data_IF_020311048269
#
_entry.id   IF_020311048269
#
_cell.length_a   1.000
_cell.length_b   1.000
_cell.length_c   1.000
_cell.angle_alpha   90.00
_cell.angle_beta   90.00
_cell.angle_gamma   90.00
#
_symmetry.space_group_name_H-M   'P 1'
#
loop_
_entity.id
_entity.type
_entity.pdbx_description
1 polymer ?
#
# COMPACT_ATOMS: atom_id res chain seq x y z
N UNK A 1 14.96 -23.09 -15.45
CA UNK A 1 14.77 -23.94 -15.54
C UNK A 1 15.61 -25.05 -14.85
N UNK A 2 14.76 -25.84 -14.47
CA UNK A 2 15.42 -26.52 -13.26
C UNK A 2 16.52 -27.73 -14.56
N UNK A 3 17.71 -28.24 -14.23
CA UNK A 3 18.41 -29.19 -15.01
C UNK A 3 18.04 -30.59 -14.98
N UNK A 4 17.83 -31.37 -16.03
CA UNK A 4 16.75 -32.37 -15.97
C UNK A 4 18.01 -33.43 -14.89
N UNK A 5 17.58 -34.19 -14.02
CA UNK A 5 18.06 -35.50 -13.23
C UNK A 5 18.40 -36.29 -14.42
N UNK A 6 20.01 -36.35 -13.78
CA UNK A 6 20.71 -37.65 -15.60
C UNK A 6 19.84 -38.69 -14.70
N UNK A 7 19.06 -39.62 -15.79
CA UNK A 7 19.08 -41.21 -15.90
C UNK A 7 20.35 -41.91 -15.94
N UNK A 8 20.36 -42.76 -14.80
CA UNK A 8 22.00 -43.39 -14.64
C UNK A 8 21.73 -44.85 -15.47
N UNK A 9 20.61 -44.99 -15.54
CA UNK A 9 20.24 -46.71 -16.34
C UNK A 9 18.87 -46.22 -16.38
N UNK A 10 18.64 -46.85 -18.42
CA UNK A 10 17.61 -46.17 -18.54
C UNK A 10 16.76 -47.67 -19.21
N UNK A 11 17.48 -49.15 -18.91
CA UNK A 11 16.76 -50.45 -19.14
C UNK A 11 15.14 -50.62 -18.28
N UNK A 12 14.22 -50.88 -19.02
CA UNK A 12 12.79 -51.31 -18.60
C UNK A 12 12.56 -53.19 -18.33
N UNK A 13 12.41 -53.16 -17.78
CA UNK A 13 11.67 -55.03 -17.66
C UNK A 13 12.01 -55.31 -19.15
N UNK A 14 11.21 -55.10 -20.16
CA UNK A 14 11.07 -55.91 -20.97
C UNK A 14 12.55 -55.75 -21.77
N UNK A 15 13.32 -54.79 -21.50
CA UNK A 15 14.80 -54.64 -21.81
C UNK A 15 15.83 -55.95 -21.13
N UNK A 16 15.79 -55.84 -19.78
CA UNK A 16 16.37 -57.21 -19.01
C UNK A 16 15.84 -58.14 -19.51
N UNK A 17 14.37 -58.91 -19.44
CA UNK A 17 14.56 -59.89 -19.90
C UNK A 17 14.95 -60.60 -21.32
N UNK A 18 14.15 -59.28 -22.25
CA UNK A 18 15.58 -60.19 -23.57
C UNK A 18 16.74 -59.67 -23.91
N UNK A 19 17.43 -59.16 -22.80
CA UNK A 19 18.91 -59.29 -22.99
C UNK A 19 19.38 -60.68 -22.33
N UNK A 20 18.37 -60.85 -20.91
CA UNK A 20 18.64 -62.23 -20.24
C UNK A 20 18.22 -63.43 -21.41
N UNK A 21 16.98 -63.41 -22.68
CA UNK A 21 16.94 -64.41 -23.35
C UNK A 21 18.00 -64.34 -24.74
N UNK A 22 18.30 -63.37 -25.07
CA UNK A 22 19.81 -63.17 -25.95
C UNK A 22 20.73 -63.97 -25.12
N UNK A 23 21.29 -63.97 -24.05
CA UNK A 23 22.03 -64.74 -23.26
C UNK A 23 22.12 -66.37 -23.65
N UNK A 24 20.85 -67.04 -23.18
CA UNK A 24 20.61 -68.24 -23.26
C UNK A 24 21.21 -69.02 -24.22
N UNK A 25 21.08 -68.69 -25.36
CA UNK A 25 21.60 -69.74 -26.51
C UNK A 25 23.28 -69.74 -26.44
N UNK A 26 23.55 -68.97 -25.50
CA UNK A 26 25.04 -69.23 -25.42
C UNK A 26 25.90 -69.58 -24.36
N UNK A 27 24.86 -69.14 -23.04
CA UNK A 27 25.58 -70.01 -22.00
C UNK A 27 24.58 -70.95 -21.36
N UNK A 28 23.76 -71.77 -21.96
CA UNK A 28 22.71 -72.38 -21.39
C UNK A 28 22.07 -73.19 -22.77
N UNK A 29 22.82 -74.21 -24.02
CA UNK A 29 22.36 -74.18 -24.80
C UNK A 29 21.61 -75.80 -24.92
N UNK A 30 21.64 -76.41 -23.45
CA UNK A 30 20.73 -77.30 -23.05
C UNK A 30 19.35 -76.82 -23.26
N UNK A 31 19.14 -75.68 -22.39
CA UNK A 31 17.80 -75.20 -22.37
C UNK A 31 16.91 -74.69 -23.88
N UNK A 32 16.02 -75.30 -24.15
CA UNK A 32 15.17 -75.49 -25.65
C UNK A 32 14.15 -75.04 -25.76
N UNK A 33 13.29 -74.83 -24.26
CA UNK A 33 12.12 -73.95 -24.19
C UNK A 33 11.76 -72.46 -23.77
N UNK A 34 11.91 -71.30 -24.64
CA UNK A 34 11.75 -70.44 -24.35
C UNK A 34 10.07 -69.59 -24.38
N UNK A 35 9.80 -70.41 -24.14
CA UNK A 35 7.90 -70.21 -24.24
C UNK A 35 7.79 -69.51 -22.23
N UNK A 36 6.48 -68.65 -22.88
CA UNK A 36 6.22 -67.58 -21.46
C UNK A 36 5.78 -68.36 -19.92
N UNK A 37 4.95 -69.77 -20.41
CA UNK A 37 5.11 -70.67 -19.70
C UNK A 37 6.32 -71.40 -18.98
N UNK A 38 7.24 -71.58 -19.37
CA UNK A 38 8.71 -71.72 -18.95
C UNK A 38 8.77 -71.50 -17.59
N UNK A 39 9.12 -72.52 -16.20
CA UNK A 39 9.27 -71.68 -15.48
C UNK A 39 10.72 -71.06 -14.78
N UNK A 40 11.97 -71.07 -15.80
CA UNK A 40 13.17 -70.34 -16.12
C UNK A 40 13.03 -68.92 -16.73
N UNK A 41 11.95 -68.98 -17.61
CA UNK A 41 11.38 -67.63 -18.22
C UNK A 41 10.76 -66.69 -17.20
N UNK A 42 9.85 -67.54 -16.74
CA UNK A 42 9.79 -67.01 -15.31
C UNK A 42 9.87 -66.50 -14.51
N UNK A 43 11.70 -66.97 -13.86
CA UNK A 43 12.47 -66.88 -12.85
C UNK A 43 13.34 -65.22 -13.58
N UNK A 44 13.67 -65.64 -14.86
CA UNK A 44 14.40 -63.96 -15.90
C UNK A 44 13.20 -63.11 -15.40
N UNK A 45 11.79 -63.29 -15.26
CA UNK A 45 10.87 -62.12 -15.41
C UNK A 45 10.58 -61.50 -13.93
N UNK A 46 11.01 -62.50 -12.86
CA UNK A 46 11.02 -62.44 -11.41
C UNK A 46 12.36 -61.02 -11.60
N UNK A 47 13.25 -61.50 -11.37
CA UNK A 47 14.69 -60.98 -12.01
C UNK A 47 14.65 -60.04 -12.64
N UNK A 48 14.07 -59.96 -13.69
CA UNK A 48 14.38 -58.03 -14.19
C UNK A 48 13.59 -57.62 -13.40
N UNK A 49 12.05 -58.03 -12.87
CA UNK A 49 11.12 -57.40 -11.64
C UNK A 49 11.77 -56.46 -11.19
N UNK A 50 12.77 -57.07 -10.15
CA UNK A 50 14.04 -56.74 -8.83
C UNK A 50 15.08 -55.80 -9.73
N UNK A 51 15.85 -56.50 -10.55
CA UNK A 51 16.48 -55.16 -10.91
C UNK A 51 15.71 -54.09 -11.41
N UNK A 52 14.91 -54.02 -12.30
CA UNK A 52 14.24 -52.60 -12.50
C UNK A 52 13.86 -51.84 -11.06
N UNK A 53 13.55 -52.36 -10.58
CA UNK A 53 13.32 -51.25 -9.07
C UNK A 53 14.41 -51.15 -8.43
N UNK A 54 15.55 -51.88 -8.54
CA UNK A 54 17.17 -51.61 -8.23
C UNK A 54 17.49 -50.83 -9.23
N UNK A 55 16.71 -50.29 -10.47
CA UNK A 55 17.50 -49.02 -11.45
C UNK A 55 16.40 -47.89 -11.11
N UNK A 56 15.25 -48.13 -10.65
CA UNK A 56 14.58 -46.88 -10.15
C UNK A 56 15.18 -46.64 -9.11
N UNK A 57 15.84 -47.20 -7.97
CA UNK A 57 16.34 -46.41 -6.60
C UNK A 57 17.48 -45.89 -6.84
N UNK A 58 18.42 -46.23 -7.89
CA UNK A 58 19.74 -45.55 -8.29
C UNK A 58 19.54 -44.65 -9.47
N UNK A 59 18.16 -44.41 -10.18
CA UNK A 59 18.01 -43.05 -10.44
C UNK A 59 17.50 -42.04 -9.32
N UNK A 60 17.14 -42.41 -8.34
CA UNK A 60 16.99 -41.45 -7.80
C UNK A 60 18.03 -40.68 -6.61
N UNK A 61 19.18 -41.22 -6.92
CA UNK A 61 20.39 -40.74 -6.59
C UNK A 61 21.18 -39.56 -6.73
N UNK A 62 21.46 -38.90 -8.09
CA UNK A 62 21.60 -38.15 -8.32
C UNK A 62 20.86 -36.91 -8.02
N UNK A 63 19.35 -37.09 -8.21
CA UNK A 63 19.13 -35.95 -7.31
C UNK A 63 19.09 -35.57 -5.42
N UNK A 64 19.15 -36.60 -4.87
CA UNK A 64 19.93 -36.66 -3.46
C UNK A 64 21.10 -36.17 -3.17
N UNK A 65 22.04 -36.43 -4.43
CA UNK A 65 23.11 -35.97 -4.18
C UNK A 65 23.25 -34.37 -4.64
N UNK A 66 22.56 -34.03 -5.51
CA UNK A 66 22.68 -32.98 -5.79
C UNK A 66 21.88 -31.51 -4.64
N UNK A 67 21.03 -32.32 -4.19
CA UNK A 67 20.48 -31.47 -2.78
C UNK A 67 21.44 -31.37 -1.62
N UNK A 68 22.26 -32.62 -1.45
CA UNK A 68 23.04 -32.63 -0.43
C UNK A 68 24.25 -31.74 -1.10
N UNK A 69 25.02 -31.57 -1.87
CA UNK A 69 25.97 -31.27 -2.56
C UNK A 69 25.92 -29.54 -2.53
N UNK A 70 24.28 -29.28 -2.33
CA UNK A 70 23.54 -27.83 -2.19
C UNK A 70 24.25 -27.37 -0.59
N UNK A 71 23.52 -28.66 0.38
CA UNK A 71 23.56 -28.13 1.69
C UNK A 71 24.79 -27.82 2.51
N UNK A 72 26.18 -28.56 1.72
CA UNK A 72 27.45 -28.79 2.42
C UNK A 72 27.95 -27.44 1.44
N UNK A 73 27.60 -26.91 0.44
CA UNK A 73 28.29 -25.58 -0.02
C UNK A 73 27.54 -24.07 0.82
N UNK A 74 26.36 -24.82 2.23
CA UNK A 74 25.95 -23.96 3.12
C UNK A 74 24.36 -23.44 1.59
N UNK A 75 24.14 -23.83 1.03
CA UNK A 75 23.15 -23.72 -0.08
C UNK A 75 21.76 -23.99 1.11
N UNK A 76 20.47 -23.42 2.01
CA UNK A 76 19.62 -24.38 2.27
C UNK A 76 18.51 -23.59 1.54
N UNK A 77 17.42 -24.04 1.74
CA UNK A 77 15.78 -23.49 1.24
C UNK A 77 16.02 -22.62 2.61
N UNK A 78 15.25 -21.05 1.55
CA UNK A 78 14.50 -19.80 2.57
C UNK A 78 13.54 -20.29 3.33
N UNK A 79 13.80 -19.18 4.69
CA UNK A 79 12.29 -19.29 5.44
C UNK A 79 11.22 -19.18 4.56
N UNK A 80 9.74 -19.44 5.58
CA UNK A 80 9.14 -19.04 4.55
C UNK A 80 8.68 -17.34 5.65
N UNK A 81 9.20 -16.40 5.09
CA UNK A 81 8.50 -15.13 5.23
C UNK A 81 7.04 -14.97 5.15
N UNK A 82 6.92 -14.26 6.25
CA UNK A 82 5.54 -13.75 6.40
C UNK A 82 4.86 -12.83 5.83
N UNK A 83 3.70 -12.93 5.46
CA UNK A 83 3.20 -12.35 4.64
C UNK A 83 3.14 -10.74 5.18
N UNK A 84 3.02 -9.53 4.48
CA UNK A 84 3.49 -8.24 5.06
C UNK A 84 1.72 -7.15 3.97
N UNK A 85 1.23 -6.93 4.49
CA UNK A 85 0.37 -5.59 4.35
C UNK A 85 0.19 -4.57 4.97
N UNK A 86 -0.30 -3.18 4.27
CA UNK A 86 -1.21 -2.26 4.65
C UNK A 86 -2.79 -2.09 5.36
N UNK A 87 -2.78 -1.75 6.74
CA UNK A 87 -4.21 -2.12 7.30
C UNK A 87 -4.43 -0.31 7.61
N UNK A 88 -5.40 -0.19 7.21
CA UNK A 88 -6.32 1.45 7.56
C UNK A 88 -6.80 1.22 8.37
N UNK A 89 -7.07 1.60 9.72
CA UNK A 89 -8.00 1.66 11.00
C UNK A 89 -8.86 2.91 10.92
N UNK A 90 -10.44 3.00 10.31
CA UNK A 90 -11.30 3.83 10.68
C UNK A 90 -11.88 3.73 12.05
N UNK A 91 -11.88 5.32 12.46
CA UNK A 91 -12.73 5.29 13.88
C UNK A 91 -14.40 5.69 13.52
N UNK A 92 -14.86 4.67 14.40
CA UNK A 92 -16.60 5.40 14.22
C UNK A 92 -17.07 6.63 15.54
N UNK A 93 -15.81 6.68 16.05
CA UNK A 93 -16.38 7.85 17.04
C UNK A 93 -15.10 8.66 17.23
N UNK A 94 -14.92 9.80 17.24
CA UNK A 94 -13.63 10.85 17.97
C UNK A 94 -13.11 10.44 18.65
N UNK A 95 -12.18 10.79 18.65
CA UNK A 95 -11.11 10.63 20.06
C UNK A 95 -11.35 10.87 21.36
N UNK A 96 -12.00 9.82 22.20
CA UNK A 96 -12.59 10.20 23.43
C UNK A 96 -12.09 9.50 24.43
N UNK A 97 -11.43 9.78 25.69
CA UNK A 97 -10.72 9.15 26.74
C UNK A 97 -11.43 8.37 27.09
N UNK A 98 -10.78 6.93 27.89
CA UNK A 98 -11.40 6.18 28.97
C UNK A 98 -12.46 6.22 30.19
N UNK A 99 -12.56 8.25 29.74
CA UNK A 99 -13.86 8.34 31.30
C UNK A 99 -14.66 9.39 30.53
N UNK A 100 -14.78 9.77 28.84
CA UNK A 100 -15.76 10.74 28.37
C UNK A 100 -14.85 12.25 28.58
N UNK A 101 -13.37 12.21 28.65
CA UNK A 101 -12.87 13.68 28.55
C UNK A 101 -12.14 13.15 27.33
N UNK A 102 -11.70 14.24 27.05
CA UNK A 102 -11.47 14.08 25.47
C UNK A 102 -9.28 13.95 25.51
N UNK A 103 -9.48 12.84 25.39
CA UNK A 103 -8.22 12.17 24.96
C UNK A 103 -7.42 12.92 23.91
N UNK A 104 -6.17 13.14 24.02
CA UNK A 104 -5.57 14.12 22.93
C UNK A 104 -4.74 13.00 22.08
N UNK A 105 -4.78 11.81 22.17
CA UNK A 105 -4.34 10.88 21.66
C UNK A 105 -5.03 9.35 21.68
N UNK A 106 -5.06 8.26 21.12
CA UNK A 106 -5.11 6.59 21.38
C UNK A 106 -4.22 6.33 20.86
N UNK A 107 -3.73 4.97 21.94
CA UNK A 107 -2.69 4.14 20.62
C UNK A 107 -3.12 3.01 20.62
N UNK A 108 -3.01 2.21 19.83
CA UNK A 108 -3.46 0.59 19.51
C UNK A 108 -1.93 0.05 19.68
N UNK A 109 -2.00 -0.86 20.87
CA UNK A 109 -0.42 -1.94 21.01
C UNK A 109 -0.53 -2.52 19.59
N UNK A 110 0.69 -2.88 19.60
CA UNK A 110 1.44 -4.02 18.30
C UNK A 110 0.98 -5.07 18.94
N UNK A 111 1.09 -6.30 17.99
CA UNK A 111 0.45 -7.31 18.14
C UNK A 111 -1.14 -7.86 18.74
N UNK A 112 -1.63 -7.10 19.83
CA UNK A 112 -2.48 -7.27 19.79
C UNK A 112 -4.09 -6.71 19.34
N UNK A 113 -3.63 -5.98 18.32
CA UNK A 113 -4.55 -5.41 17.53
C UNK A 113 -4.30 -6.47 16.00
N UNK A 114 -5.59 -7.08 15.94
CA UNK A 114 -5.51 -8.53 14.56
C UNK A 114 -6.68 -7.74 13.74
N UNK A 115 -6.24 -8.04 12.45
CA UNK A 115 -6.92 -8.36 10.94
C UNK A 115 -7.47 -9.51 10.60
N UNK A 116 -8.37 -10.20 10.15
CA UNK A 116 -8.02 -11.37 9.44
C UNK A 116 -8.80 -11.67 8.16
N UNK A 117 -8.35 -12.66 7.22
CA UNK A 117 -9.54 -12.18 5.81
C UNK A 117 -11.06 -13.05 5.91
N UNK A 118 -11.30 -12.95 5.63
CA UNK A 118 -12.89 -13.35 5.49
C UNK A 118 -12.86 -15.36 5.59
N UNK A 119 -13.15 -15.80 6.77
CA UNK A 119 -13.38 -17.04 6.57
C UNK A 119 -14.36 -17.82 5.60
N UNK A 120 -14.16 -18.75 5.16
CA UNK A 120 -14.73 -19.56 3.80
C UNK A 120 -15.21 -20.69 4.42
N UNK A 121 -15.90 -21.82 3.69
CA UNK A 121 -16.14 -22.91 4.10
C UNK A 121 -15.06 -23.74 4.09
N UNK A 122 -14.04 -23.52 2.93
CA UNK A 122 -12.87 -24.25 2.52
C UNK A 122 -11.60 -23.49 2.86
N UNK A 123 -11.67 -22.05 3.40
CA UNK A 123 -10.52 -21.47 3.81
C UNK A 123 -10.76 -21.59 5.39
N UNK A 124 -9.80 -20.97 6.45
CA UNK A 124 -9.60 -20.62 7.36
C UNK A 124 -9.25 -19.19 7.08
N UNK A 125 -9.33 -18.44 8.45
CA UNK A 125 -8.93 -17.08 8.63
C UNK A 125 -7.69 -16.64 8.34
N UNK A 126 -7.00 -16.40 7.76
CA UNK A 126 -5.60 -16.01 8.01
C UNK A 126 -5.70 -14.88 8.76
N UNK A 127 -4.93 -14.65 10.00
CA UNK A 127 -4.72 -13.45 11.19
C UNK A 127 -3.33 -12.67 10.58
N UNK A 128 -3.70 -11.39 10.27
CA UNK A 128 -2.52 -10.32 10.81
C UNK A 128 -2.82 -9.87 12.00
N UNK A 129 -1.02 -9.33 12.22
CA UNK A 129 -1.24 -8.63 13.67
C UNK A 129 -0.50 -7.61 13.27
N UNK A 130 -0.50 -6.09 14.52
CA UNK A 130 0.37 -5.65 13.96
C UNK A 130 1.52 -5.05 14.59
N UNK A 131 2.42 -4.72 13.42
CA UNK A 131 4.31 -5.06 13.89
C UNK A 131 4.65 -4.19 14.98
N UNK A 132 3.73 -2.70 14.78
CA UNK A 132 3.87 -2.06 15.90
C UNK A 132 2.88 -0.94 16.33
N UNK A 133 3.45 -0.09 17.41
CA UNK A 133 2.27 0.68 18.07
C UNK A 133 1.64 1.61 16.59
N UNK A 134 0.40 2.21 16.54
CA UNK A 134 -0.84 2.95 16.36
C UNK A 134 -1.16 3.69 16.96
N UNK A 135 -1.00 5.31 16.91
CA UNK A 135 -1.21 6.64 17.49
C UNK A 135 -2.22 7.32 16.26
N UNK A 136 -3.01 7.48 17.22
CA UNK A 136 -4.53 7.99 16.42
C UNK A 136 -4.45 9.17 17.37
N UNK A 137 -3.70 10.75 17.11
CA UNK A 137 -3.87 11.74 17.49
C UNK A 137 -5.45 12.75 17.45
N UNK A 138 -5.78 13.47 18.08
CA UNK A 138 -6.92 15.10 17.65
C UNK A 138 -5.89 15.93 16.91
N UNK A 139 -6.36 16.24 15.67
CA UNK A 139 -5.69 17.21 15.50
C UNK A 139 -5.75 18.36 15.70
N UNK A 140 -5.37 18.92 16.42
CA UNK A 140 -5.31 20.77 16.07
C UNK A 140 -4.72 21.82 15.52
N UNK A 141 -5.68 21.91 14.64
CA UNK A 141 -5.37 23.02 13.88
C UNK A 141 -5.24 24.43 14.22
N UNK A 142 -4.09 25.13 14.38
CA UNK A 142 -3.50 25.92 14.58
C UNK A 142 -3.60 27.00 14.02
N UNK A 143 -3.19 26.71 12.52
CA UNK A 143 -2.94 28.18 11.66
C UNK A 143 -3.58 27.74 10.32
N UNK A 144 -4.46 28.57 9.70
CA UNK A 144 -5.29 28.28 8.24
C UNK A 144 -5.19 29.70 7.31
N UNK A 145 -3.94 29.95 6.72
CA UNK A 145 -4.02 31.35 5.29
C UNK A 145 -3.98 30.80 4.52
N UNK A 146 -4.27 31.61 3.24
CA UNK A 146 -3.95 31.86 2.12
C UNK A 146 -3.02 32.21 1.18
N UNK A 147 -1.79 32.10 0.90
CA UNK A 147 -0.58 32.46 0.27
C UNK A 147 -0.96 32.11 -1.59
N UNK A 148 -1.47 33.63 -2.22
CA UNK A 148 -1.67 34.00 -3.64
C UNK A 148 0.18 32.76 -4.04
N UNK A 149 0.13 32.23 -5.64
CA UNK A 149 0.90 31.72 -6.63
C UNK A 149 1.89 32.75 -6.69
N UNK A 150 3.31 32.24 -6.48
CA UNK A 150 4.40 33.25 -7.36
C UNK A 150 4.14 32.92 -9.32
N UNK A 151 4.01 33.93 -10.49
CA UNK A 151 4.25 32.90 -11.49
C UNK A 151 5.68 32.17 -11.99
N UNK A 152 6.63 32.26 -10.88
CA UNK A 152 7.35 31.46 -10.97
C UNK A 152 7.25 29.40 -10.43
N UNK A 153 6.08 29.53 -9.99
CA UNK A 153 5.50 28.23 -9.32
C UNK A 153 6.48 28.02 -7.97
N UNK A 154 7.50 28.65 -7.98
CA UNK A 154 8.59 28.62 -7.06
C UNK A 154 7.78 29.26 -5.66
N UNK A 155 6.64 29.40 -4.63
CA UNK A 155 6.75 29.98 -3.63
C UNK A 155 8.23 29.71 -2.77
N UNK A 156 9.28 30.11 -2.94
CA UNK A 156 10.51 29.76 -2.19
C UNK A 156 10.44 30.97 -1.18
N UNK A 157 9.97 31.69 -1.11
CA UNK A 157 9.85 32.53 0.12
C UNK A 157 8.53 32.71 0.72
N UNK A 158 8.59 31.93 1.98
CA UNK A 158 7.52 31.78 2.75
C UNK A 158 7.47 32.91 3.76
N UNK A 159 7.92 33.94 2.97
CA UNK A 159 7.92 34.95 4.15
C UNK A 159 6.42 36.20 3.77
N UNK A 160 5.13 35.95 4.65
CA UNK A 160 4.30 36.51 3.90
C UNK A 160 3.76 37.25 5.06
N UNK A 161 3.86 38.57 4.76
CA UNK A 161 2.94 40.10 5.16
C UNK A 161 2.04 39.94 5.00
N UNK A 162 0.63 40.36 5.83
CA UNK A 162 -0.53 39.93 5.48
C UNK A 162 -1.92 38.63 6.02
N UNK A 163 -0.68 37.82 6.62
CA UNK A 163 -1.19 36.28 7.14
C UNK A 163 -2.49 36.37 8.25
N UNK A 164 -3.80 36.29 7.63
CA UNK A 164 -4.90 35.88 8.19
C UNK A 164 -5.01 35.01 9.46
N UNK A 165 -4.72 34.81 10.68
CA UNK A 165 -4.53 33.65 10.83
C UNK A 165 -6.27 33.47 11.35
N UNK A 166 -7.02 32.48 10.98
CA UNK A 166 -8.42 32.29 10.99
C UNK A 166 -8.82 31.76 12.79
N UNK A 167 -7.76 31.29 13.28
CA UNK A 167 -7.76 30.36 14.44
C UNK A 167 -7.57 31.44 15.84
N UNK A 168 -7.22 32.59 15.66
CA UNK A 168 -6.23 33.60 16.75
C UNK A 168 -7.82 34.03 16.75
N UNK A 169 -8.61 34.06 16.26
CA UNK A 169 -10.11 34.60 16.38
C UNK A 169 -10.68 33.40 16.84
N UNK A 170 -10.50 32.85 18.32
CA UNK A 170 -11.18 31.78 19.27
C UNK A 170 -12.21 32.06 20.00
N UNK A 171 -13.33 31.86 18.54
CA UNK A 171 -14.43 32.23 19.18
C UNK A 171 -15.68 33.28 17.95
N UNK A 172 -16.12 32.07 16.83
CA UNK A 172 -16.47 32.93 15.63
C UNK A 172 -16.09 34.26 14.98
N UNK A 173 -15.44 33.35 13.77
CA UNK A 173 -15.58 34.85 12.26
C UNK A 173 -17.06 35.72 12.55
N UNK A 174 -17.50 36.57 12.66
CA UNK A 174 -19.06 37.16 12.82
C UNK A 174 -19.64 36.09 11.58
N UNK A 175 -20.90 35.49 11.59
CA UNK A 175 -20.94 34.55 11.17
C UNK A 175 -21.13 35.30 9.81
N UNK A 176 -21.38 36.36 9.36
CA UNK A 176 -21.06 37.13 7.98
C UNK A 176 -19.72 37.29 7.26
N UNK A 177 -18.45 36.87 7.70
CA UNK A 177 -16.79 36.65 7.25
C UNK A 177 -17.02 35.64 6.47
N UNK A 178 -16.58 35.55 5.19
CA UNK A 178 -16.25 34.24 4.61
C UNK A 178 -14.33 34.47 4.45
N UNK A 179 -14.11 33.63 3.55
CA UNK A 179 -12.35 33.97 3.32
C UNK A 179 -12.48 33.10 2.17
N UNK A 180 -11.14 33.72 1.12
CA UNK A 180 -11.25 33.05 -0.31
C UNK A 180 -10.16 32.19 0.15
N UNK A 181 -10.51 30.89 -0.15
CA UNK A 181 -9.54 29.55 -0.54
C UNK A 181 -7.96 29.99 -1.53
N UNK A 182 -8.19 30.46 -1.97
CA UNK A 182 -7.37 31.43 -3.28
C UNK A 182 -7.66 32.70 -3.36
N UNK A 183 -6.57 33.44 -4.50
CA UNK A 183 -6.71 34.62 -4.81
C UNK A 183 -8.12 35.03 -5.82
N UNK A 184 -9.05 36.29 -5.52
CA UNK A 184 -10.16 36.73 -6.14
C UNK A 184 -9.93 35.60 -7.60
N UNK A 185 -9.31 36.13 -8.55
CA UNK A 185 -9.36 35.23 -9.53
C UNK A 185 -7.95 34.15 -8.78
N UNK A 186 -8.09 32.90 -9.23
CA UNK A 186 -7.44 32.02 -8.88
C UNK A 186 -6.51 31.72 -10.02
N UNK A 187 -4.97 31.74 -9.10
CA UNK A 187 -3.68 31.63 -10.06
C UNK A 187 -3.16 30.47 -10.09
N UNK A 188 -2.59 29.87 -10.91
CA UNK A 188 -1.77 28.74 -11.18
C UNK A 188 -0.46 29.03 -9.52
N UNK A 189 -0.68 27.81 -8.32
CA UNK A 189 -0.02 28.15 -7.39
C UNK A 189 -0.62 28.67 -6.36
N UNK A 190 -1.36 29.24 -6.44
CA UNK A 190 -2.38 29.55 -5.01
C UNK A 190 -2.33 28.87 -4.42
N UNK A 191 -2.35 28.90 -2.94
CA UNK A 191 -2.06 28.01 -2.10
C UNK A 191 -3.31 28.22 -0.94
N UNK A 192 -3.93 27.19 -0.35
CA UNK A 192 -4.08 27.12 1.29
C UNK A 192 -3.73 26.41 1.72
N UNK A 193 -2.88 26.78 2.85
CA UNK A 193 -2.15 26.05 4.01
C UNK A 193 -2.83 25.74 5.47
N UNK A 194 -2.69 24.60 6.03
CA UNK A 194 -2.89 24.13 7.05
C UNK A 194 -1.52 23.20 7.99
N UNK A 195 -1.97 24.39 9.07
CA UNK A 195 -0.82 24.15 10.13
C UNK A 195 -1.55 23.11 11.53
N UNK A 196 -0.60 21.96 11.54
CA UNK A 196 -0.86 21.20 12.85
C UNK A 196 0.18 21.80 13.99
N UNK A 197 -0.73 21.87 15.44
CA UNK A 197 0.38 22.52 16.65
C UNK A 197 0.91 20.74 16.68
N UNK A 198 0.98 19.66 16.62
CA UNK A 198 1.44 18.83 16.99
C UNK A 198 1.71 17.53 15.65
N UNK A 199 2.62 16.80 15.60
CA UNK A 199 2.19 15.35 15.08
C UNK A 199 1.72 14.80 14.50
N UNK A 200 0.99 15.22 13.59
CA UNK A 200 0.05 13.65 12.60
C UNK A 200 0.53 12.83 11.65
N UNK A 201 1.61 12.62 11.81
CA UNK A 201 2.12 11.22 10.60
C UNK A 201 1.40 9.71 11.18
N UNK A 202 1.27 9.30 10.07
CA UNK A 202 0.18 8.06 9.67
C UNK A 202 -1.00 8.63 10.04
N UNK A 203 -1.73 9.60 10.29
CA UNK A 203 -3.49 9.81 10.66
C UNK A 203 -3.95 9.81 9.56
N UNK A 204 -5.30 9.26 9.54
CA UNK A 204 -6.18 9.44 8.12
C UNK A 204 -6.81 11.18 9.22
N UNK A 205 -6.41 12.32 8.71
CA UNK A 205 -7.55 13.25 8.90
C UNK A 205 -8.25 13.69 8.36
N UNK A 206 -9.75 13.93 8.70
CA UNK A 206 -10.98 14.52 8.16
C UNK A 206 -10.55 16.32 8.28
N UNK A 207 -10.52 17.07 6.87
CA UNK A 207 -10.63 18.38 6.93
C UNK A 207 -12.28 18.71 6.72
N UNK A 208 -12.49 19.04 7.66
CA UNK A 208 -14.13 19.72 7.66
C UNK A 208 -14.21 21.17 7.01
N UNK A 209 -14.90 21.83 6.15
CA UNK A 209 -14.95 22.76 5.51
C UNK A 209 -16.63 23.19 5.51
N UNK A 210 -16.99 24.81 5.74
CA UNK A 210 -18.23 25.54 5.65
C UNK A 210 -18.01 25.83 4.72
N UNK A 211 -18.44 25.75 3.43
CA UNK A 211 -18.44 26.61 2.64
C UNK A 211 -19.26 27.71 1.91
N UNK A 212 -19.14 28.39 1.73
CA UNK A 212 -20.35 29.32 0.84
C UNK A 212 -20.55 29.01 -0.44
N UNK A 213 -21.71 27.86 -0.78
CA UNK A 213 -21.82 27.60 -1.73
C UNK A 213 -22.03 28.84 -3.07
N UNK A 214 -20.80 28.46 -3.70
CA UNK A 214 -20.73 29.18 -5.39
C UNK A 214 -21.88 28.57 -6.02
N UNK A 215 -22.51 29.70 -6.63
CA UNK A 215 -23.18 29.37 -7.51
C UNK A 215 -22.45 28.83 -8.79
N UNK A 216 -21.29 27.77 -8.67
CA UNK A 216 -19.97 27.33 -10.19
C UNK A 216 -21.29 26.44 -10.57
N UNK A 217 -22.01 26.90 -11.47
CA UNK A 217 -22.88 25.88 -12.12
C UNK A 217 -21.50 25.02 -13.19
N UNK A 218 -21.75 24.02 -13.63
CA UNK A 218 -20.76 23.39 -14.64
C UNK A 218 -19.57 22.94 -14.16
N UNK A 219 -18.70 23.31 -12.89
CA UNK A 219 -17.28 22.42 -12.52
C UNK A 219 -17.66 20.97 -12.31
N UNK A 220 -17.11 20.24 -13.06
CA UNK A 220 -16.18 18.90 -13.03
C UNK A 220 -15.97 18.36 -11.04
N UNK A 221 -17.27 18.32 -10.10
CA UNK A 221 -17.22 17.98 -8.94
C UNK A 221 -16.37 17.17 -8.72
N UNK A 222 -16.26 16.05 -9.14
CA UNK A 222 -15.25 14.62 -8.84
C UNK A 222 -13.82 15.19 -9.07
N UNK A 223 -13.33 15.99 -9.90
CA UNK A 223 -12.51 16.29 -10.13
C UNK A 223 -11.69 17.94 -10.50
N UNK A 224 -11.59 18.10 -8.75
CA UNK A 224 -11.85 19.85 -8.75
C UNK A 224 -9.79 20.22 -9.39
N UNK A 225 -9.73 21.39 -9.00
CA UNK A 225 -8.64 21.98 -10.24
C UNK A 225 -7.67 22.26 -8.72
N UNK A 226 -7.29 21.12 -7.69
CA UNK A 226 -6.30 21.02 -7.28
C UNK A 226 -5.55 20.05 -6.59
N UNK A 227 -4.31 19.87 -5.93
CA UNK A 227 -3.69 19.27 -5.12
C UNK A 227 -3.67 19.22 -3.79
N UNK A 228 -3.26 18.31 -2.98
CA UNK A 228 -2.79 18.42 -2.01
C UNK A 228 -2.01 18.01 -1.29
N UNK A 229 -0.69 18.42 -0.46
CA UNK A 229 0.78 18.41 -0.89
C UNK A 229 0.89 18.49 0.70
N UNK A 230 2.16 17.85 1.17
CA UNK A 230 2.36 17.98 2.76
C UNK A 230 4.06 17.89 2.35
N UNK A 231 4.55 19.02 3.56
CA UNK A 231 6.04 18.78 3.92
C UNK A 231 6.92 18.22 4.09
N UNK A 232 7.60 17.58 3.48
CA UNK A 232 8.88 16.27 3.32
C UNK A 232 10.63 17.38 4.05
N UNK A 233 10.13 17.10 5.32
CA UNK A 233 11.67 17.51 6.03
C UNK A 233 12.78 16.27 5.73
N UNK A 234 12.58 15.19 4.64
CA UNK A 234 13.70 14.97 4.63
C UNK A 234 14.04 15.28 2.95
N UNK A 235 13.48 15.57 1.89
CA UNK A 235 13.65 16.13 0.84
C UNK A 235 13.76 17.40 1.02
N UNK A 236 13.30 18.41 1.53
CA UNK A 236 13.34 19.60 2.20
C UNK A 236 12.10 20.18 0.81
N UNK A 237 11.07 19.60 0.23
CA UNK A 237 10.00 20.00 -0.94
C UNK A 237 8.91 19.26 -0.11
N UNK A 238 7.97 19.88 -1.17
CA UNK A 238 6.63 19.39 -1.25
C UNK A 238 6.06 18.01 -1.61
N UNK A 239 5.77 17.15 -1.00
CA UNK A 239 5.41 15.77 -1.46
C UNK A 239 3.70 15.93 -1.70
N UNK A 240 3.05 15.24 -3.11
CA UNK A 240 1.46 14.85 -2.93
C UNK A 240 0.98 14.32 -2.07
N UNK A 241 -0.14 14.63 -1.04
CA UNK A 241 -0.61 13.92 -0.53
C UNK A 241 -1.57 13.47 -1.11
N UNK A 242 -1.70 12.17 -0.77
CA UNK A 242 -2.88 11.01 -0.91
C UNK A 242 -4.58 11.71 0.02
N UNK A 243 -5.25 12.11 -0.92
CA UNK A 243 -6.75 12.28 -0.90
C UNK A 243 -7.55 11.28 -1.02
N UNK A 244 -8.17 10.85 -0.27
CA UNK A 244 -8.93 9.10 -0.15
C UNK A 244 -10.64 9.68 -0.69
N UNK A 245 -10.91 10.64 -0.27
CA UNK A 245 -12.00 11.39 -0.35
C UNK A 245 -12.51 13.11 -0.37
N UNK A 246 -12.86 13.29 -1.35
CA UNK A 246 -13.64 14.94 -1.15
C UNK A 246 -14.51 14.94 -1.64
N UNK A 247 -15.56 15.31 -0.47
CA UNK A 247 -16.87 15.73 -0.42
C UNK A 247 -17.20 16.95 -0.27
N UNK A 248 -16.17 17.68 -0.40
CA UNK A 248 -16.21 19.23 -0.75
C UNK A 248 -15.99 19.77 -2.19
N UNK A 249 -15.92 18.47 -3.20
CA UNK A 249 -15.70 18.77 -4.15
C UNK A 249 -15.04 20.11 -4.54
N UNK A 250 -13.72 20.31 -4.10
CA UNK A 250 -12.88 21.34 -4.10
C UNK A 250 -13.36 22.62 -3.64
N UNK A 251 -13.64 22.61 -2.35
CA UNK A 251 -14.35 23.50 -1.60
C UNK A 251 -15.77 24.52 -2.26
N UNK A 252 -16.47 23.61 -3.08
CA UNK A 252 -17.46 24.06 -4.00
C UNK A 252 -18.63 24.19 -2.83
N UNK A 253 -19.07 23.04 -1.94
CA UNK A 253 -19.86 22.66 -1.10
C UNK A 253 -19.51 22.34 0.16
N UNK A 254 -20.51 22.72 1.48
CA UNK A 254 -19.92 22.30 2.77
C UNK A 254 -19.55 20.44 2.55
N UNK A 255 -18.24 20.18 3.40
CA UNK A 255 -18.42 18.84 3.20
C UNK A 255 -16.76 18.27 3.92
N UNK A 256 -16.08 16.97 4.08
CA UNK A 256 -14.77 16.90 4.43
C UNK A 256 -14.26 16.36 3.14
N UNK A 257 -12.95 16.57 3.36
CA UNK A 257 -11.89 16.15 2.84
C UNK A 257 -10.41 14.99 3.50
N UNK A 258 -10.72 13.97 3.09
CA UNK A 258 -10.09 13.04 3.77
C UNK A 258 -8.46 12.56 3.48
N UNK A 259 -7.59 12.87 3.77
CA UNK A 259 -5.96 13.51 3.78
C UNK A 259 -5.64 12.20 4.63
N UNK A 260 -4.60 11.33 4.32
CA UNK A 260 -3.34 10.49 4.68
C UNK A 260 -2.51 10.90 4.53
N UNK A 261 -2.12 11.06 6.11
CA UNK A 261 -0.90 11.98 6.06
C UNK A 261 0.37 11.04 6.24
N UNK A 262 1.43 11.00 5.59
CA UNK A 262 2.68 10.25 5.38
C UNK A 262 3.75 10.13 6.86
N UNK A 263 4.06 9.26 6.72
CA UNK A 263 4.92 8.88 8.01
C UNK A 263 5.98 9.91 8.44
N UNK A 264 6.60 10.38 9.57
CA UNK A 264 7.92 11.00 9.71
C UNK A 264 7.38 12.81 9.18
N UNK A 265 6.19 13.06 9.95
CA UNK A 265 6.05 14.73 9.16
C UNK A 265 7.28 15.32 10.22
N UNK A 266 7.48 16.56 9.07
CA UNK A 266 8.64 17.49 10.24
C UNK A 266 8.21 18.93 10.03
N UNK A 267 8.01 19.40 11.53
CA UNK A 267 7.38 20.92 11.51
C UNK A 267 8.58 21.98 11.10
N UNK A 268 8.10 22.66 10.26
CA UNK A 268 8.71 23.62 9.89
C UNK A 268 8.16 25.45 10.08
N UNK A 269 9.12 26.79 9.94
CA UNK A 269 8.68 27.82 9.33
C UNK A 269 7.87 28.00 8.35
N UNK A 270 6.87 28.46 8.29
CA UNK A 270 6.14 28.97 6.97
C UNK A 270 5.90 30.83 7.60
N UNK A 271 6.14 31.37 6.96
CA UNK A 271 6.02 33.00 7.73
C UNK A 271 6.62 32.85 8.92
N UNK A 272 5.77 33.67 10.38
CA UNK A 272 6.45 33.11 11.63
C UNK A 272 5.77 32.03 12.37
N UNK A 273 5.39 31.45 11.79
CA UNK A 273 4.40 30.03 12.01
C UNK A 273 5.24 28.63 12.06
N UNK A 274 5.42 28.01 13.22
CA UNK A 274 5.67 26.73 12.97
C UNK A 274 5.13 25.83 13.34
N UNK A 275 4.85 25.06 12.34
CA UNK A 275 3.74 23.79 12.14
C UNK A 275 3.84 22.53 11.83
N UNK A 276 3.14 21.50 11.67
CA UNK A 276 3.24 20.48 10.75
C UNK A 276 2.36 20.84 9.43
N UNK A 277 2.98 21.06 8.47
CA UNK A 277 2.02 21.62 7.05
C UNK A 277 1.69 20.65 6.22
N UNK A 278 0.42 21.43 5.73
CA UNK A 278 -0.39 20.94 4.30
C UNK A 278 -0.65 21.44 4.10
N UNK A 279 -0.90 21.62 2.72
CA UNK A 279 -1.24 22.83 1.70
C UNK A 279 -2.45 22.20 0.18
N UNK A 280 -3.34 22.42 0.47
CA UNK A 280 -3.79 22.83 -0.85
C UNK A 280 -3.41 23.51 -2.22
N UNK A 281 -2.60 23.88 -2.83
CA UNK A 281 -2.20 24.33 -3.82
C UNK A 281 -3.64 24.02 -5.47
N UNK A 282 -3.88 25.13 -5.83
CA UNK A 282 -5.03 25.60 -6.82
C UNK A 282 -3.39 25.20 -8.34
N UNK A 283 -4.06 24.25 -9.11
CA UNK A 283 -3.32 23.78 -10.19
C UNK A 283 -4.58 23.36 -11.68
N UNK A 284 -4.11 23.24 -12.64
CA UNK A 284 -4.71 23.26 -13.74
C UNK A 284 -4.12 22.06 -14.93
N UNK A 285 -2.65 22.37 -14.25
CA UNK A 285 -1.27 22.03 -14.98
C UNK A 285 -1.12 20.38 -15.18
N UNK A 286 -1.53 19.91 -16.75
CA UNK A 286 -1.74 18.29 -16.70
C UNK A 286 -1.03 17.27 -16.16
N UNK A 287 0.90 18.43 -15.52
CA UNK A 287 1.48 17.10 -14.70
C UNK A 287 0.83 16.87 -13.69
N UNK A 288 0.53 17.49 -12.79
CA UNK A 288 0.02 17.88 -11.57
C UNK A 288 -1.57 16.98 -12.03
N UNK A 289 -1.94 17.21 -12.56
CA UNK A 289 -3.59 16.56 -13.05
C UNK A 289 -4.58 16.31 -14.37
N UNK A 290 -3.44 15.11 -14.80
CA UNK A 290 -3.40 14.34 -15.68
C UNK A 290 -4.72 14.09 -16.31
N UNK A 291 -5.52 14.11 -17.38
CA UNK A 291 -6.51 14.37 -18.03
C UNK A 291 -7.13 12.98 -17.51
N UNK A 292 -8.50 12.96 -17.38
CA UNK A 292 -9.17 11.59 -17.18
C UNK A 292 -10.91 11.48 -17.72
N UNK A 293 -10.94 10.21 -17.59
CA UNK A 293 -12.29 9.48 -18.45
C UNK A 293 -12.10 9.28 -19.54
N UNK A 294 -13.16 9.13 -20.18
CA UNK A 294 -13.41 8.59 -21.83
C UNK A 294 -12.96 9.86 -22.40
N UNK A 295 -12.94 11.26 -22.40
CA UNK A 295 -13.23 12.44 -22.99
C UNK A 295 -11.68 13.08 -22.90
N UNK A 296 -10.85 12.61 -22.09
CA UNK A 296 -9.33 12.51 -21.97
C UNK A 296 -9.48 14.54 -21.52
N UNK A 297 -10.44 15.10 -20.67
CA UNK A 297 -9.99 16.21 -20.02
C UNK A 297 -9.70 16.30 -19.06
N UNK A 298 -9.19 17.92 -18.41
CA UNK A 298 -8.38 17.73 -17.16
C UNK A 298 -9.58 18.44 -16.52
N UNK A 299 -9.30 19.51 -15.12
CA UNK A 299 -10.20 19.53 -14.03
C UNK A 299 -10.53 21.20 -15.08
N UNK A 300 -11.82 21.63 -14.82
CA UNK A 300 -12.35 22.81 -15.00
C UNK A 300 -12.00 23.54 -14.27
N UNK A 301 -10.90 25.27 -14.98
CA UNK A 301 -10.67 26.01 -13.79
C UNK A 301 -11.88 26.61 -13.19
N UNK A 302 -11.28 27.32 -11.58
CA UNK A 302 -12.06 27.99 -10.73
C UNK A 302 -12.56 29.53 -12.00
N UNK A 303 -13.59 29.81 -12.06
CA UNK A 303 -14.04 31.15 -12.16
C UNK A 303 -14.11 32.19 -11.48
N UNK A 304 -14.25 31.85 -10.15
CA UNK A 304 -14.23 32.43 -8.73
C UNK A 304 -13.21 31.66 -7.64
N UNK A 305 -12.90 32.45 -6.72
CA UNK A 305 -12.33 31.44 -5.52
C UNK A 305 -13.03 30.86 -5.06
N UNK A 306 -12.86 29.60 -4.26
CA UNK A 306 -14.12 29.16 -3.17
C UNK A 306 -13.81 29.82 -1.62
N UNK A 307 -15.13 30.30 -1.13
CA UNK A 307 -15.21 30.90 -0.31
C UNK A 307 -15.79 30.15 0.97
N UNK A 308 -15.16 29.79 1.90
CA UNK A 308 -15.64 29.00 3.56
C UNK A 308 -15.35 29.93 4.64
N UNK A 309 -16.04 29.59 5.61
CA UNK A 309 -16.44 30.21 6.74
C UNK A 309 -15.92 29.90 8.04
N UNK A 310 -15.64 27.95 7.64
CA UNK A 310 -14.86 27.35 8.83
C UNK A 310 -14.34 26.46 8.17
N UNK A 311 -13.02 25.97 8.74
CA UNK A 311 -12.13 24.82 8.47
C UNK A 311 -11.54 24.21 9.95
N UNK A 312 -12.03 22.81 9.73
CA UNK A 312 -11.80 21.81 11.05
C UNK A 312 -10.94 21.20 10.44
N UNK A 313 -10.12 20.39 11.46
CA UNK A 313 -9.45 19.53 11.45
C UNK A 313 -9.96 17.77 12.75
N UNK A 314 -10.23 16.72 12.44
CA UNK A 314 -10.61 15.54 12.85
C UNK A 314 -10.04 14.50 12.43
N UNK A 315 -9.53 13.90 13.47
CA UNK A 315 -9.37 12.33 13.14
C UNK A 315 -9.88 11.39 13.26
N UNK A 316 -9.76 10.70 11.72
CA UNK A 316 -10.86 10.02 10.98
C UNK A 316 -10.06 8.44 11.41
N UNK A 317 -8.89 8.22 12.18
CA UNK A 317 -8.06 6.79 11.82
C UNK A 317 -6.75 7.24 11.76
N UNK A 318 -6.36 5.99 11.36
CA UNK A 318 -4.50 5.74 11.05
C UNK A 318 -4.35 4.54 10.47
N UNK A 319 -3.11 4.87 8.98
CA UNK A 319 -2.49 3.63 8.38
C UNK A 319 -1.43 3.16 9.31
N UNK A 320 -1.35 1.75 9.02
CA UNK A 320 0.09 1.03 9.20
C UNK A 320 0.75 -0.12 8.72
N UNK A 321 1.60 0.00 8.76
CA UNK A 321 2.78 -0.35 7.95
C UNK A 321 3.62 -1.99 8.82
N UNK A 322 3.73 -2.75 8.27
CA UNK A 322 2.70 -3.77 7.87
C UNK A 322 1.92 -4.77 8.86
N UNK A 323 1.51 -5.60 8.87
CA UNK A 323 1.14 -6.64 9.77
C UNK A 323 1.32 -7.96 9.40
N UNK A 324 1.70 -8.72 10.18
CA UNK A 324 2.68 -10.10 9.55
C UNK A 324 1.65 -11.29 9.70
N UNK A 325 1.85 -12.22 9.07
CA UNK A 325 0.97 -13.65 9.80
C UNK A 325 1.86 -14.17 10.29
#
# INVERSE_FOLDING_TARGET
MSLPSPNLDDRKFQDLVDDAKRQIGLRCPDWTDHNVSDPGVTLIELFASMVEQALFRLNQVPEKNFIRFLEMIGINLEMPEPARTDLLFRLTRPVEDRQGEEAYEIVLPARDTVAATVRTETEEAIEFSTDAELRMVRPKLTHVFAIPGTDDGLAQDDRVAGTRDLNREKGRLPDSESFKVFSEVPRQGDCLYLGFEADVSGNLIGIEATCLTAAATGLRESYPAQVWEVWNGASGEWDRLKCLDDSTFGFNRSGSVELLMPRNLVDREVGDRKAFWVRCRYTVSPDDLPPRGVDGRGPDPYQKSPEVTQVLARSLGARRLPASV
#
